data_IF_047177182521
#
_entry.id   IF_047177182521
#
_cell.length_a   1.000
_cell.length_b   1.000
_cell.length_c   1.000
_cell.angle_alpha   90.00
_cell.angle_beta   90.00
_cell.angle_gamma   90.00
#
_symmetry.space_group_name_H-M   'P 1'
#
loop_
_entity.id
_entity.type
_entity.pdbx_description
1 polymer ?
#
# COMPACT_ATOMS: atom_id res chain seq x y z
N UNK A 1 17.32 1.66 13.14
CA UNK A 1 18.41 2.49 14.39
C UNK A 1 17.41 3.49 15.24
N UNK A 2 17.69 3.10 16.25
CA UNK A 2 16.90 4.35 17.46
C UNK A 2 17.92 4.48 17.89
N UNK A 3 18.20 6.21 18.45
CA UNK A 3 19.02 7.07 18.75
C UNK A 3 18.62 7.76 20.03
N UNK A 4 19.48 7.08 21.36
CA UNK A 4 19.14 7.47 22.54
C UNK A 4 18.12 6.85 23.06
N UNK A 5 17.35 5.95 22.91
CA UNK A 5 16.28 5.51 23.22
C UNK A 5 14.63 5.70 23.03
N UNK A 6 14.69 6.61 21.89
CA UNK A 6 13.78 7.52 21.47
C UNK A 6 13.37 7.07 20.15
N UNK A 7 11.91 6.11 20.60
CA UNK A 7 11.74 5.59 19.63
C UNK A 7 10.70 6.94 18.33
N UNK A 8 10.43 7.27 18.46
CA UNK A 8 10.35 8.53 17.54
C UNK A 8 11.01 9.62 16.77
N UNK A 9 12.63 9.17 17.16
CA UNK A 9 13.46 9.86 15.95
C UNK A 9 13.99 8.30 15.52
N UNK A 10 13.53 7.31 14.58
CA UNK A 10 14.00 6.18 14.09
C UNK A 10 14.25 6.71 12.95
N UNK A 11 15.80 5.85 12.35
CA UNK A 11 16.01 6.00 10.99
C UNK A 11 16.04 4.25 10.39
N UNK A 12 14.87 4.18 9.43
CA UNK A 12 14.55 3.34 8.69
C UNK A 12 15.68 3.36 7.34
N UNK A 13 16.12 1.91 7.10
CA UNK A 13 16.75 1.61 6.50
C UNK A 13 16.50 0.22 5.41
N UNK A 14 15.71 0.56 4.43
CA UNK A 14 15.17 -0.86 3.81
C UNK A 14 16.09 -0.72 2.53
N UNK A 15 16.78 -1.35 2.50
CA UNK A 15 17.52 -1.93 0.93
C UNK A 15 16.74 -2.34 0.13
N UNK A 16 16.74 -2.02 -1.22
CA UNK A 16 15.74 -2.93 -2.37
C UNK A 16 16.44 -3.14 -3.85
N UNK A 17 16.23 -4.27 -3.83
CA UNK A 17 17.00 -4.10 -5.65
C UNK A 17 15.85 -3.03 -6.29
N UNK A 18 17.23 -2.83 -7.77
CA UNK A 18 16.46 -1.96 -8.61
C UNK A 18 15.29 -2.54 -9.14
N UNK A 19 14.15 -1.99 -9.46
CA UNK A 19 13.31 -2.08 -10.65
C UNK A 19 13.18 -2.31 -11.56
N UNK A 20 13.65 -3.75 -12.24
CA UNK A 20 14.06 -3.64 -13.89
C UNK A 20 12.97 -3.91 -14.33
N UNK A 21 11.55 -4.14 -14.29
CA UNK A 21 10.16 -4.44 -14.43
C UNK A 21 9.24 -3.07 -14.39
N UNK A 22 9.70 -2.13 -14.12
CA UNK A 22 8.91 -0.18 -13.92
C UNK A 22 8.19 -0.56 -15.62
N UNK A 23 6.72 -0.26 -15.51
CA UNK A 23 6.15 0.30 -16.75
C UNK A 23 6.36 1.33 -17.67
N UNK A 24 6.05 1.48 -18.55
CA UNK A 24 6.23 2.62 -19.48
C UNK A 24 5.07 3.81 -18.69
N UNK A 25 5.57 4.92 -18.35
CA UNK A 25 4.93 5.86 -18.20
C UNK A 25 3.48 6.09 -19.05
N UNK A 26 3.80 6.01 -20.34
CA UNK A 26 2.55 5.86 -21.02
C UNK A 26 2.06 4.96 -21.75
N UNK A 27 1.72 3.35 -20.40
CA UNK A 27 1.16 2.39 -21.17
C UNK A 27 -0.69 3.15 -20.47
N UNK A 28 -1.59 2.49 -21.26
CA UNK A 28 -3.08 3.35 -21.17
C UNK A 28 -3.81 3.02 -19.65
N UNK A 29 -3.36 1.68 -19.50
CA UNK A 29 -3.66 1.11 -18.62
C UNK A 29 -2.86 1.37 -17.40
N UNK A 30 -2.02 2.12 -17.36
CA UNK A 30 -1.13 2.53 -15.92
C UNK A 30 -1.65 4.28 -15.71
N UNK A 31 -1.72 4.12 -14.24
CA UNK A 31 -1.41 5.30 -13.74
C UNK A 31 -0.07 5.55 -12.61
N UNK A 32 0.44 6.19 -13.44
CA UNK A 32 1.79 6.28 -12.97
C UNK A 32 2.12 7.51 -12.41
N UNK A 33 2.74 7.59 -11.43
CA UNK A 33 3.09 8.77 -10.46
C UNK A 33 5.17 8.41 -10.71
N UNK A 34 5.18 8.95 -11.49
CA UNK A 34 7.06 9.68 -11.56
C UNK A 34 7.40 10.73 -10.19
N UNK A 35 8.98 10.79 -10.25
CA UNK A 35 9.08 11.23 -8.98
C UNK A 35 9.05 12.75 -8.49
N UNK A 36 8.46 13.01 -7.26
CA UNK A 36 8.00 14.48 -6.94
C UNK A 36 6.89 13.93 -6.06
N UNK A 37 6.21 15.06 -5.55
CA UNK A 37 5.22 15.42 -4.13
C UNK A 37 4.00 15.19 -5.24
N UNK A 38 2.34 13.87 -5.35
CA UNK A 38 1.38 14.12 -5.98
C UNK A 38 0.28 14.08 -4.84
N UNK A 39 -0.74 14.80 -4.52
CA UNK A 39 -1.54 15.01 -4.14
C UNK A 39 -2.86 13.92 -4.83
N UNK A 40 -3.33 12.93 -4.73
CA UNK A 40 -4.14 12.08 -5.87
C UNK A 40 -5.01 12.28 -5.13
N UNK A 41 -5.35 11.54 -3.72
CA UNK A 41 -6.88 11.89 -2.61
C UNK A 41 -6.96 10.87 -3.45
N UNK A 42 -8.31 9.80 -3.47
CA UNK A 42 -9.02 8.85 -3.64
C UNK A 42 -8.59 8.04 -5.15
N UNK A 43 -7.61 7.23 -5.21
CA UNK A 43 -7.30 6.78 -6.22
C UNK A 43 -8.52 5.75 -6.61
N UNK A 44 -8.99 5.13 -7.73
CA UNK A 44 -10.07 4.61 -7.99
C UNK A 44 -9.03 3.55 -8.85
N UNK A 45 -9.03 1.58 -8.27
CA UNK A 45 -8.70 0.73 -10.14
C UNK A 45 -9.77 0.52 -10.13
N UNK A 46 -9.34 -0.01 -11.37
CA UNK A 46 -10.81 -0.90 -12.23
C UNK A 46 -9.51 -1.94 -12.98
N UNK A 47 -10.34 -3.08 -13.09
CA UNK A 47 -9.84 -4.36 -13.60
C UNK A 47 -9.09 -4.15 -14.82
N UNK A 48 -7.68 -4.62 -15.28
CA UNK A 48 -6.41 -4.16 -16.13
C UNK A 48 -5.37 -3.69 -15.51
N UNK A 49 -5.57 -2.63 -14.19
CA UNK A 49 -5.02 -1.29 -14.23
C UNK A 49 -3.83 -1.44 -13.25
N UNK A 50 -2.74 -1.14 -13.48
CA UNK A 50 -1.66 -0.81 -12.84
C UNK A 50 -1.21 0.31 -12.14
N UNK A 51 -1.63 0.49 -10.61
CA UNK A 51 -1.03 1.83 -10.44
C UNK A 51 0.63 1.66 -10.05
N UNK A 52 1.62 2.56 -10.49
CA UNK A 52 2.93 2.65 -10.20
C UNK A 52 3.10 3.84 -9.70
N UNK A 53 4.00 3.42 -8.79
CA UNK A 53 4.90 4.64 -7.84
C UNK A 53 6.63 4.35 -7.91
N UNK A 54 6.71 4.85 -8.56
CA UNK A 54 8.33 5.41 -9.26
C UNK A 54 8.91 5.88 -7.81
N UNK A 55 9.98 4.98 -8.24
CA UNK A 55 11.35 6.02 -6.91
C UNK A 55 11.32 7.10 -6.70
N UNK A 56 11.50 7.38 -5.88
CA UNK A 56 11.23 8.89 -5.35
C UNK A 56 10.30 9.75 -5.53
N UNK A 57 9.24 8.67 -5.79
CA UNK A 57 7.18 9.56 -5.81
C UNK A 57 7.13 9.62 -4.40
N UNK A 58 5.99 10.57 -3.85
CA UNK A 58 5.10 10.42 -3.01
C UNK A 58 4.12 11.17 -3.45
N UNK A 59 3.28 10.32 -2.80
CA UNK A 59 2.14 10.12 -3.41
C UNK A 59 0.74 10.24 -2.35
N UNK A 60 0.31 11.19 -2.26
CA UNK A 60 -0.67 11.53 -1.05
C UNK A 60 -2.23 11.09 -1.30
N UNK A 61 -2.04 10.06 -0.46
CA UNK A 61 -3.62 9.43 -1.08
C UNK A 61 -4.50 8.09 -0.34
N UNK A 62 -5.42 7.68 -0.83
CA UNK A 62 -5.75 6.09 -0.95
C UNK A 62 -6.39 5.18 -1.86
N UNK A 63 -6.48 4.15 -1.94
CA UNK A 63 -6.57 3.20 -3.23
C UNK A 63 -7.70 2.14 -2.71
N UNK A 64 -8.29 2.36 -3.94
CA UNK A 64 -9.39 1.21 -3.78
C UNK A 64 -9.71 0.67 -4.90
N UNK A 65 -10.10 -0.88 -4.64
CA UNK A 65 -10.72 -1.33 -5.90
C UNK A 65 -12.17 -2.24 -5.23
N UNK A 66 -12.98 -2.53 -5.91
CA UNK A 66 -14.35 -2.94 -6.12
C UNK A 66 -14.89 -3.87 -7.41
N UNK A 67 -14.95 -5.12 -6.58
CA UNK A 67 -15.40 -6.81 -7.73
C UNK A 67 -14.76 -6.20 -9.22
N UNK A 68 -13.44 -6.43 -8.96
CA UNK A 68 -12.24 -6.31 -10.04
C UNK A 68 -11.35 -7.69 -10.07
N UNK A 69 -10.49 -7.44 -11.30
CA UNK A 69 -9.62 -8.36 -11.26
C UNK A 69 -8.19 -7.77 -12.27
N UNK A 70 -7.22 -8.49 -12.02
CA UNK A 70 -5.49 -8.23 -12.76
C UNK A 70 -5.63 -6.60 -12.32
N UNK A 71 -5.06 -6.23 -10.93
CA UNK A 71 -4.84 -5.38 -10.59
C UNK A 71 -3.69 -5.46 -10.25
N UNK A 72 -2.64 -4.50 -10.59
CA UNK A 72 -1.45 -4.37 -9.78
C UNK A 72 -0.88 -3.00 -9.75
N UNK A 73 -0.35 -3.39 -8.05
CA UNK A 73 0.06 -2.04 -7.17
C UNK A 73 1.33 -2.15 -7.00
N UNK A 74 2.58 -1.61 -7.53
CA UNK A 74 4.06 -1.73 -8.00
C UNK A 74 4.67 -0.46 -7.75
N UNK A 75 6.07 -0.37 -7.32
CA UNK A 75 7.11 0.39 -7.68
C UNK A 75 7.58 0.27 -6.40
N UNK A 76 9.00 1.64 -6.27
CA UNK A 76 10.00 1.69 -4.97
C UNK A 76 9.15 3.27 -4.56
N UNK A 77 8.17 3.81 -4.57
CA UNK A 77 7.88 5.25 -4.18
C UNK A 77 6.91 5.23 -3.05
N UNK A 78 6.41 5.57 -2.29
CA UNK A 78 5.78 5.87 -1.62
C UNK A 78 4.26 6.11 -1.26
N UNK A 79 3.68 6.09 -1.03
CA UNK A 79 1.71 5.96 -0.97
C UNK A 79 1.97 6.41 1.09
N UNK A 80 1.26 7.98 0.90
CA UNK A 80 1.03 8.32 2.06
C UNK A 80 0.14 8.91 2.66
N UNK A 81 -1.06 8.30 3.60
CA UNK A 81 -2.05 8.92 4.03
C UNK A 81 -2.40 9.63 5.38
N UNK A 82 -1.27 10.19 4.96
CA UNK A 82 -1.15 11.58 5.97
C UNK A 82 -2.25 12.63 5.77
N UNK A 83 -2.48 12.88 4.54
CA UNK A 83 -3.81 13.90 4.46
C UNK A 83 -5.22 13.65 4.26
N UNK A 84 -5.24 11.84 4.56
CA UNK A 84 -6.61 11.06 4.58
C UNK A 84 -7.23 11.84 6.10
N UNK A 85 -8.45 12.30 6.20
CA UNK A 85 -8.99 12.13 7.10
C UNK A 85 -9.10 10.96 8.06
N UNK A 86 -8.51 10.75 9.20
CA UNK A 86 -8.43 10.46 10.08
C UNK A 86 -9.91 10.04 11.07
N UNK A 87 -11.18 9.42 10.43
CA UNK A 87 -11.97 9.54 11.08
C UNK A 87 -12.90 7.82 11.83
N UNK A 88 -13.05 7.82 12.89
CA UNK A 88 -13.19 6.80 13.88
C UNK A 88 -14.10 5.60 13.36
N UNK A 89 -15.21 6.95 12.51
CA UNK A 89 -16.59 6.41 12.28
C UNK A 89 -17.00 6.01 10.91
N UNK A 90 -15.56 6.65 9.98
CA UNK A 90 -15.67 6.04 8.21
C UNK A 90 -14.51 5.30 8.32
N UNK A 91 -14.33 4.08 8.45
CA UNK A 91 -13.34 3.37 7.87
C UNK A 91 -12.15 3.58 6.67
N UNK A 92 -11.54 4.03 6.89
CA UNK A 92 -10.79 5.03 5.57
C UNK A 92 -9.48 4.03 5.63
N UNK A 93 -9.84 2.98 5.35
CA UNK A 93 -8.23 1.94 4.83
C UNK A 93 -7.37 2.33 3.43
N UNK A 94 -6.46 2.41 3.61
CA UNK A 94 -5.36 3.36 3.12
C UNK A 94 -5.26 2.73 1.37
N UNK A 95 -5.60 1.39 1.31
CA UNK A 95 -5.55 0.43 0.35
C UNK A 95 -6.72 -0.72 0.82
N UNK A 96 -7.79 -0.32 -0.27
CA UNK A 96 -9.59 -1.44 0.16
C UNK A 96 -9.48 -2.22 -1.04
N UNK A 97 -9.03 -3.47 -1.14
CA UNK A 97 -9.76 -4.29 -1.95
C UNK A 97 -10.17 -5.68 -1.54
N UNK A 98 -11.98 -4.74 -2.20
CA UNK A 98 -13.09 -5.79 -1.80
C UNK A 98 -13.83 -6.91 -3.06
N UNK A 99 -13.55 -7.72 -2.88
CA UNK A 99 -14.17 -8.68 -4.50
C UNK A 99 -12.87 -9.30 -5.13
N UNK A 100 -11.89 -8.47 -4.85
CA UNK A 100 -11.07 -8.76 -6.18
C UNK A 100 -10.25 -9.91 -6.87
N UNK A 101 -9.79 -9.93 -7.75
CA UNK A 101 -9.33 -11.17 -8.29
C UNK A 101 -7.60 -10.86 -8.68
N UNK A 102 -6.60 -12.12 -8.76
CA UNK A 102 -5.53 -11.66 -9.48
C UNK A 102 -4.68 -10.45 -9.08
N UNK A 103 -4.43 -9.88 -7.76
CA UNK A 103 -4.02 -8.69 -7.53
C UNK A 103 -2.55 -9.28 -7.15
N UNK A 104 -1.85 -8.11 -7.80
CA UNK A 104 -0.26 -8.17 -7.28
C UNK A 104 0.15 -6.86 -6.41
N UNK A 105 0.50 -6.78 -5.60
CA UNK A 105 1.11 -5.55 -4.65
C UNK A 105 2.43 -5.92 -4.03
N UNK A 106 3.64 -4.81 -4.79
CA UNK A 106 4.75 -5.07 -4.70
C UNK A 106 6.01 -3.58 -4.53
N UNK A 107 6.64 -3.83 -3.97
CA UNK A 107 7.80 -2.95 -3.35
C UNK A 107 7.53 -1.59 -3.01
N UNK A 108 6.43 -1.10 -3.05
CA UNK A 108 6.23 -0.20 -2.54
C UNK A 108 6.02 0.11 -0.86
N UNK A 109 6.23 1.68 -0.62
CA UNK A 109 6.24 1.96 1.29
C UNK A 109 5.29 2.37 1.25
N UNK A 110 4.12 1.93 2.12
CA UNK A 110 2.50 2.59 2.55
C UNK A 110 3.03 3.01 3.95
N UNK A 111 2.88 4.56 3.98
CA UNK A 111 3.42 4.89 5.05
C UNK A 111 2.24 6.06 5.80
N UNK A 112 1.64 5.97 7.02
CA UNK A 112 0.96 7.14 7.83
C UNK A 112 -0.82 6.69 7.32
N UNK A 113 -0.58 5.54 7.28
CA UNK A 113 -1.96 5.15 7.28
C UNK A 113 -3.17 5.77 7.45
N UNK A 114 -4.36 6.28 7.53
CA UNK A 114 -5.27 7.08 8.44
C UNK A 114 -6.10 5.97 9.02
N UNK A 115 -6.17 4.59 9.00
CA UNK A 115 -6.81 3.65 9.56
C UNK A 115 -6.18 2.37 8.68
N UNK A 116 -6.85 0.96 9.16
CA UNK A 116 -6.24 -0.24 8.61
C UNK A 116 -4.88 0.37 7.21
N UNK A 117 -4.64 -0.60 7.01
CA UNK A 117 -3.12 -0.47 5.96
C UNK A 117 -3.81 -0.74 4.48
N UNK A 118 -3.85 -1.77 4.73
CA UNK A 118 -4.21 -3.22 3.32
C UNK A 118 -5.00 -4.32 3.71
N UNK A 119 -6.22 -3.46 3.17
CA UNK A 119 -7.35 -4.51 3.41
C UNK A 119 -7.85 -5.54 2.37
N UNK A 120 -8.40 -6.59 2.73
CA UNK A 120 -8.21 -7.64 1.08
C UNK A 120 -9.90 -7.77 2.13
N UNK A 121 -10.56 -7.85 1.44
CA UNK A 121 -12.14 -8.92 2.04
C UNK A 121 -12.32 -9.32 0.52
N UNK A 122 -12.77 -10.13 0.77
CA UNK A 122 -13.54 -11.51 0.40
C UNK A 122 -13.20 -11.53 -1.37
N UNK A 123 -11.17 -11.54 -1.38
CA UNK A 123 -10.81 -11.14 -2.61
C UNK A 123 -10.04 -12.60 -2.51
N UNK A 124 -9.56 -13.26 -3.76
CA UNK A 124 -8.93 -14.29 -4.57
C UNK A 124 -8.04 -13.64 -5.29
N UNK A 125 -6.77 -15.34 -4.49
CA UNK A 125 -4.81 -14.92 -5.62
C UNK A 125 -4.88 -13.64 -5.80
N UNK A 126 -4.13 -12.88 -4.36
CA UNK A 126 -3.21 -12.07 -4.40
C UNK A 126 -2.18 -12.20 -3.49
N UNK A 127 -1.14 -11.73 -4.39
CA UNK A 127 0.02 -11.68 -4.01
C UNK A 127 0.97 -10.72 -3.27
N UNK A 128 1.67 -10.77 -1.92
CA UNK A 128 2.01 -9.46 -1.82
C UNK A 128 3.48 -9.73 -1.52
N UNK A 129 4.48 -8.56 -1.99
CA UNK A 129 5.41 -9.05 -2.25
C UNK A 129 6.68 -7.52 -1.75
N UNK A 130 7.31 -8.15 -0.89
CA UNK A 130 8.54 -6.85 -0.64
C UNK A 130 7.85 -5.45 -0.38
N UNK A 131 6.33 -5.21 0.35
CA UNK A 131 5.88 -4.16 0.65
C UNK A 131 5.95 -3.75 1.93
N UNK A 132 6.49 -2.22 2.17
CA UNK A 132 7.09 -2.15 3.59
C UNK A 132 5.97 -1.51 3.97
N UNK A 133 5.59 -1.35 5.47
CA UNK A 133 4.86 -0.34 6.40
C UNK A 133 5.02 0.37 7.29
N UNK A 134 5.01 1.34 7.15
CA UNK A 134 5.60 2.49 8.64
C UNK A 134 4.63 3.43 9.11
N UNK A 135 3.24 2.91 10.03
CA UNK A 135 2.02 3.54 10.06
C UNK A 135 1.99 3.75 11.48
N UNK A 136 1.46 4.87 12.17
CA UNK A 136 1.30 5.48 13.41
C UNK A 136 0.38 5.86 14.12
N UNK A 137 -0.59 6.19 13.09
CA UNK A 137 -1.78 6.03 13.82
C UNK A 137 -2.99 5.35 14.35
N UNK A 138 -3.55 5.69 15.16
CA UNK A 138 -4.31 4.32 15.78
C UNK A 138 -4.96 3.90 15.00
N UNK A 139 -5.35 2.61 15.06
CA UNK A 139 -5.94 1.32 14.39
C UNK A 139 -5.07 1.62 12.90
N UNK A 140 -4.09 1.89 12.72
CA UNK A 140 -3.51 1.25 11.34
C UNK A 140 -2.64 0.19 11.18
N UNK A 141 -3.44 -0.96 11.57
CA UNK A 141 -3.29 -2.74 11.24
C UNK A 141 -2.76 -2.68 10.11
N UNK A 142 -1.98 -3.78 9.70
CA UNK A 142 -0.77 -3.66 8.92
C UNK A 142 -1.71 -4.36 7.61
N UNK A 143 -2.04 -5.83 7.63
CA UNK A 143 -3.11 -6.34 6.84
C UNK A 143 -3.35 -6.73 6.99
N UNK A 144 -4.83 -6.92 6.87
CA UNK A 144 -6.16 -7.71 7.66
C UNK A 144 -7.04 -8.56 6.14
N UNK A 145 -7.23 -9.37 6.46
CA UNK A 145 -7.16 -10.44 5.71
C UNK A 145 -8.98 -10.79 5.97
N UNK A 146 -9.64 -10.52 5.50
CA UNK A 146 -11.39 -10.63 5.76
C UNK A 146 -11.77 -11.56 4.40
N UNK A 147 -12.42 -12.96 5.02
CA UNK A 147 -12.79 -13.44 4.42
C UNK A 147 -12.38 -14.35 2.57
N UNK A 148 -11.00 -14.14 2.23
CA UNK A 148 -10.12 -14.06 1.30
C UNK A 148 -9.61 -15.39 1.18
N UNK A 149 -9.23 -15.84 0.26
CA UNK A 149 -8.39 -17.15 -0.44
C UNK A 149 -7.03 -16.65 -1.16
N UNK A 150 -5.91 -17.74 -1.04
CA UNK A 150 -5.22 -17.75 -1.84
C UNK A 150 -4.49 -16.38 -2.02
N UNK A 151 -4.14 -15.89 -0.39
CA UNK A 151 -2.82 -14.82 -0.65
C UNK A 151 -1.82 -15.43 0.14
N UNK A 152 -1.07 -14.71 -0.75
CA UNK A 152 0.40 -15.32 -0.54
C UNK A 152 1.28 -13.75 -0.30
N UNK A 153 1.76 -13.97 1.11
CA UNK A 153 2.68 -12.76 1.47
C UNK A 153 4.08 -13.00 1.69
N UNK A 154 5.29 -12.47 0.74
CA UNK A 154 6.74 -12.57 0.93
C UNK A 154 7.68 -11.77 0.88
N UNK A 155 8.09 -11.53 1.88
CA UNK A 155 9.32 -10.52 1.81
C UNK A 155 8.71 -9.29 3.12
N UNK A 156 9.41 -7.93 3.06
CA UNK A 156 8.98 -6.78 3.30
C UNK A 156 9.11 -6.95 4.57
N UNK A 157 8.79 -5.43 5.31
CA UNK A 157 8.58 -4.87 6.32
C UNK A 157 7.45 -4.23 7.21
N UNK A 158 7.23 -4.48 8.15
CA UNK A 158 6.01 -3.68 9.07
C UNK A 158 6.54 -3.30 10.45
N UNK A 159 5.64 -2.32 10.42
CA UNK A 159 6.01 -1.20 11.70
C UNK A 159 4.66 -0.31 12.28
N UNK A 160 3.61 -1.15 11.99
CA UNK A 160 2.16 -0.66 12.74
C UNK A 160 2.16 -0.55 13.90
N UNK A 161 0.65 0.79 14.27
CA UNK A 161 0.67 1.12 15.80
C UNK A 161 -0.43 -0.32 16.26
N UNK A 162 -1.32 -0.75 15.43
CA UNK A 162 -2.12 -1.87 16.02
C UNK A 162 -1.45 -3.61 15.35
N UNK A 163 -2.10 -4.41 14.80
CA UNK A 163 -2.02 -5.36 14.60
C UNK A 163 -0.92 -5.17 13.37
N UNK A 164 0.40 -6.47 13.19
CA UNK A 164 0.78 -6.01 11.69
C UNK A 164 -0.37 -7.16 10.90
N UNK A 165 -0.82 -8.37 10.75
CA UNK A 165 -1.39 -9.49 10.37
C UNK A 165 -2.72 -9.44 11.18
N UNK A 166 -3.90 -9.52 10.61
CA UNK A 166 -5.14 -9.44 11.36
C UNK A 166 -5.85 -10.74 10.59
N UNK A 167 -6.57 -11.59 10.62
CA UNK A 167 -7.05 -12.75 10.06
C UNK A 167 -8.41 -12.98 10.77
#
# INVERSE_FOLDING_TARGET
MEFDGDRARNLFVLPDLPDTAAPRASSPDTLYFGEGEHHAGLITLRSGQTLYIDEGAVVYGTVRSYDTRDITIAGRGILCGAYAPHHLDTRRVMVDLVGCRNVSISGILLRDSPSWTLCIQRSESVRIENVKQICWMRNSDGVDLCNSRGVVMEGGFMRNYDDNISL
#
